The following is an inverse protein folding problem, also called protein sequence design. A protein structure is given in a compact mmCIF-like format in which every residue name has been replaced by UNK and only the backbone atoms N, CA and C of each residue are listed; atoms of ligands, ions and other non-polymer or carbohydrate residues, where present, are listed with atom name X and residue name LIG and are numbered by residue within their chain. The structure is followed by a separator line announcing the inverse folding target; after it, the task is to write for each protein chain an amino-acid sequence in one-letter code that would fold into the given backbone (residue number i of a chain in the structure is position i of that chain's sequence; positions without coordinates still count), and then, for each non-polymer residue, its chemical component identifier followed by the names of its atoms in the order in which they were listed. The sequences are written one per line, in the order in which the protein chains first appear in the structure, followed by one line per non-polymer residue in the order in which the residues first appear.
data_IF_742507720993
#
_entry.id   IF_742507720993
#
_cell.length_a   1.000
_cell.length_b   1.000
_cell.length_c   1.000
_cell.angle_alpha   90.00
_cell.angle_beta   90.00
_cell.angle_gamma   90.00
#
_symmetry.space_group_name_H-M   'P 1'
#
loop_
_entity.id
_entity.type
_entity.pdbx_description
1 polymer ?
#
# COMPACT_ATOMS: atom_id res chain seq x y z
N UNK A 1 -18.00 18.56 -70.70
CA UNK A 1 -16.96 17.23 -70.00
C UNK A 1 -17.50 17.05 -68.32
N UNK A 2 -19.00 16.69 -68.65
CA UNK A 2 -19.08 16.11 -67.15
C UNK A 2 -20.60 14.99 -67.49
N UNK A 3 -20.56 14.20 -68.62
CA UNK A 3 -21.74 13.48 -69.25
C UNK A 3 -21.36 12.06 -69.19
N UNK A 4 -20.47 11.86 -69.27
CA UNK A 4 -20.12 10.72 -69.71
C UNK A 4 -19.26 9.82 -67.93
N UNK A 5 -19.42 10.06 -66.93
CA UNK A 5 -18.78 9.36 -65.60
C UNK A 5 -20.05 8.31 -65.24
N UNK A 6 -20.85 8.69 -65.48
CA UNK A 6 -22.38 7.84 -64.79
C UNK A 6 -22.71 6.52 -66.06
N UNK A 7 -22.01 5.98 -66.77
CA UNK A 7 -22.05 4.84 -67.71
C UNK A 7 -20.90 3.99 -67.51
N UNK A 8 -20.85 3.06 -66.32
CA UNK A 8 -20.77 1.74 -65.94
C UNK A 8 -20.63 1.35 -64.70
N UNK A 9 -20.93 1.65 -63.96
CA UNK A 9 -21.36 0.75 -62.59
C UNK A 9 -22.20 -0.16 -62.37
N UNK A 10 -22.22 -1.01 -62.96
CA UNK A 10 -23.00 -2.08 -62.75
C UNK A 10 -23.47 -2.47 -61.91
N UNK A 11 -24.95 -3.38 -61.51
CA UNK A 11 -25.49 -3.33 -60.98
C UNK A 11 -25.02 -4.37 -59.36
N UNK A 12 -23.99 -5.01 -59.95
CA UNK A 12 -23.06 -6.27 -59.17
C UNK A 12 -22.06 -5.03 -58.14
N UNK A 13 -21.37 -3.53 -58.11
CA UNK A 13 -20.79 -2.64 -58.03
C UNK A 13 -21.33 -2.01 -57.07
N UNK A 14 -22.86 -1.46 -57.30
CA UNK A 14 -23.77 -1.04 -56.18
C UNK A 14 -23.77 -2.00 -55.06
N UNK A 15 -24.45 -3.40 -55.35
CA UNK A 15 -24.64 -4.42 -54.61
C UNK A 15 -23.35 -4.61 -53.68
N UNK A 16 -22.23 -4.24 -54.08
CA UNK A 16 -20.84 -5.10 -53.66
C UNK A 16 -20.70 -3.48 -52.51
N UNK A 17 -20.93 -2.18 -52.82
CA UNK A 17 -20.78 -1.09 -51.67
C UNK A 17 -21.80 -1.01 -50.81
N UNK A 18 -22.92 -1.73 -50.96
CA UNK A 18 -24.14 -1.54 -50.19
C UNK A 18 -23.82 -3.13 -48.81
N UNK A 19 -23.32 -3.54 -49.36
CA UNK A 19 -22.84 -4.79 -48.63
C UNK A 19 -21.74 -4.29 -47.58
N UNK A 20 -20.68 -3.79 -48.17
CA UNK A 20 -19.51 -3.65 -47.22
C UNK A 20 -20.16 -2.30 -46.14
N UNK A 21 -20.89 -1.63 -46.66
CA UNK A 21 -21.51 -0.50 -46.14
C UNK A 21 -21.95 -1.36 -44.78
N UNK A 22 -23.34 -2.14 -44.98
CA UNK A 22 -24.08 -2.81 -44.14
C UNK A 22 -22.79 -3.75 -42.99
N UNK A 23 -21.76 -4.35 -43.57
CA UNK A 23 -20.83 -4.70 -42.79
C UNK A 23 -19.93 -3.93 -41.70
N UNK A 24 -19.76 -2.68 -42.33
CA UNK A 24 -19.08 -1.68 -41.77
C UNK A 24 -19.96 -1.32 -40.79
N UNK A 25 -21.40 -0.95 -40.64
CA UNK A 25 -22.21 -0.04 -40.13
C UNK A 25 -22.49 -1.47 -38.74
N UNK A 26 -22.60 -2.99 -39.18
CA UNK A 26 -22.68 -3.94 -37.90
C UNK A 26 -21.61 -4.01 -36.62
N UNK A 27 -20.55 -3.84 -37.68
CA UNK A 27 -19.24 -3.54 -37.10
C UNK A 27 -19.28 -2.59 -36.33
N UNK A 28 -19.62 -1.63 -36.59
CA UNK A 28 -19.46 0.10 -35.73
C UNK A 28 -20.74 -0.21 -34.68
N UNK A 29 -21.93 -1.04 -34.54
CA UNK A 29 -23.05 -1.44 -33.82
C UNK A 29 -22.46 -2.53 -32.88
N UNK A 30 -21.59 -3.35 -33.20
CA UNK A 30 -21.56 -4.32 -32.43
C UNK A 30 -20.16 -3.34 -31.35
N UNK A 31 -18.96 -2.54 -32.15
CA UNK A 31 -18.52 -2.07 -31.62
C UNK A 31 -19.28 -0.87 -30.34
N UNK A 32 -19.87 -0.21 -30.83
CA UNK A 32 -20.94 0.66 -29.80
C UNK A 32 -21.29 0.35 -28.99
N UNK A 33 -21.92 -1.30 -29.41
CA UNK A 33 -22.86 -1.94 -28.07
C UNK A 33 -21.30 -2.85 -27.30
N UNK A 34 -20.27 -2.89 -27.55
CA UNK A 34 -18.90 -3.30 -26.38
C UNK A 34 -18.69 -2.17 -25.69
N UNK A 35 -18.72 -0.89 -26.49
CA UNK A 35 -18.66 0.38 -25.48
C UNK A 35 -19.63 0.58 -24.44
N UNK A 36 -20.35 0.35 -24.91
CA UNK A 36 -21.83 0.42 -23.97
C UNK A 36 -22.11 -0.85 -23.15
N UNK A 37 -21.65 -1.61 -23.06
CA UNK A 37 -21.41 -2.43 -22.14
C UNK A 37 -20.61 -3.46 -21.48
N UNK A 38 -19.79 -2.13 -21.29
CA UNK A 38 -19.03 -2.00 -19.98
C UNK A 38 -20.23 -1.41 -18.97
N UNK A 39 -21.00 -2.32 -18.91
CA UNK A 39 -21.65 -2.50 -17.54
C UNK A 39 -20.49 -2.34 -16.66
N UNK A 40 -20.59 -1.55 -15.60
CA UNK A 40 -19.82 -1.16 -14.42
C UNK A 40 -20.11 -2.44 -13.57
N UNK A 41 -18.67 -3.06 -13.62
CA UNK A 41 -18.42 -3.81 -12.53
C UNK A 41 -18.13 -2.76 -11.17
N UNK A 42 -19.65 -2.02 -10.91
CA UNK A 42 -19.54 -1.20 -9.73
C UNK A 42 -18.80 -1.69 -8.44
N UNK A 43 -17.49 -1.61 -8.36
CA UNK A 43 -16.66 -1.50 -7.25
C UNK A 43 -17.54 -0.65 -6.45
N UNK A 44 -18.40 -1.53 -5.34
CA UNK A 44 -19.29 -1.07 -4.66
C UNK A 44 -18.76 -0.85 -3.10
N UNK A 45 -19.04 0.77 -2.36
CA UNK A 45 -18.55 0.88 -1.45
C UNK A 45 -17.36 0.64 -0.25
N UNK A 46 -17.10 -1.11 -0.54
CA UNK A 46 -16.71 -1.90 0.03
C UNK A 46 -14.74 -1.03 -0.65
N UNK A 47 -14.31 -0.12 -1.19
CA UNK A 47 -13.20 0.29 -1.92
C UNK A 47 -12.48 0.91 -0.68
N UNK A 48 -12.75 1.65 0.57
CA UNK A 48 -12.39 1.68 1.25
C UNK A 48 -11.13 0.76 1.95
N UNK A 49 -9.70 0.69 1.64
CA UNK A 49 -8.87 -0.25 2.33
C UNK A 49 -7.53 0.82 2.99
N UNK A 50 -7.21 0.41 4.26
CA UNK A 50 -6.11 0.94 4.57
C UNK A 50 -5.09 0.10 4.55
N UNK A 51 -3.72 0.74 4.28
CA UNK A 51 -3.05 -0.08 4.09
C UNK A 51 -1.47 0.89 5.24
N UNK A 52 -0.90 -0.23 6.50
CA UNK A 52 0.36 0.45 6.84
C UNK A 52 1.32 -0.01 6.44
N UNK A 53 2.24 0.76 6.65
CA UNK A 53 3.77 0.05 6.41
C UNK A 53 5.26 1.26 6.82
N UNK A 54 5.76 1.00 5.73
CA UNK A 54 6.62 1.59 6.19
C UNK A 54 7.86 0.37 6.53
N UNK A 55 9.45 1.61 6.87
CA UNK A 55 10.46 0.30 7.53
C UNK A 55 9.70 -0.87 8.79
N UNK A 56 9.72 -2.48 8.47
CA UNK A 56 9.94 -2.66 9.75
C UNK A 56 10.38 -2.23 11.24
N UNK A 57 9.95 -2.69 12.18
CA UNK A 57 10.89 -1.69 13.52
C UNK A 57 10.25 -0.48 13.29
N UNK A 58 9.87 -0.10 13.11
CA UNK A 58 8.67 1.25 13.15
C UNK A 58 7.50 1.67 13.35
N UNK A 59 6.99 0.43 14.34
CA UNK A 59 6.09 0.50 14.77
C UNK A 59 4.83 0.60 14.22
N UNK A 60 4.41 -0.44 13.23
CA UNK A 60 3.66 -0.54 12.41
C UNK A 60 2.48 -1.59 12.96
N UNK A 61 3.07 -2.81 13.57
CA UNK A 61 2.25 -3.82 14.42
C UNK A 61 1.46 -2.41 15.35
N UNK A 62 2.12 -1.72 16.06
CA UNK A 62 1.45 -0.89 17.41
C UNK A 62 0.23 -0.23 16.25
N UNK A 63 1.14 0.56 15.24
CA UNK A 63 -0.31 1.31 14.96
C UNK A 63 -1.64 0.32 13.65
N UNK A 64 -1.29 -0.64 13.83
CA UNK A 64 -2.80 -1.64 13.34
C UNK A 64 -3.11 -2.39 14.44
N UNK A 65 -2.75 -1.93 15.88
CA UNK A 65 -3.32 -2.62 17.13
C UNK A 65 -4.18 -1.63 17.71
N UNK A 66 -3.76 -0.22 17.46
CA UNK A 66 -4.63 0.82 17.74
C UNK A 66 -5.94 1.05 16.88
N UNK A 67 -5.89 0.48 15.64
CA UNK A 67 -6.87 0.69 14.33
C UNK A 67 -7.70 -0.88 14.97
N UNK A 68 -7.42 -1.65 14.89
CA UNK A 68 -7.88 -2.67 15.58
C UNK A 68 -9.10 -2.32 16.85
N UNK A 69 -7.96 -1.95 17.76
CA UNK A 69 -9.40 -1.59 19.01
C UNK A 69 -10.18 -0.89 18.81
N UNK A 70 -10.19 0.27 17.41
CA UNK A 70 -11.51 1.43 17.27
C UNK A 70 -12.45 0.80 16.93
N UNK A 71 -12.56 -0.47 16.22
CA UNK A 71 -13.79 -1.43 16.24
C UNK A 71 -14.59 -0.91 14.52
N UNK A 72 -14.13 -0.17 13.86
CA UNK A 72 -14.63 0.19 12.57
C UNK A 72 -13.86 0.10 11.56
N UNK A 73 -12.23 -0.61 12.13
CA UNK A 73 -11.22 -0.68 11.07
C UNK A 73 -10.88 -2.78 11.45
N UNK A 74 -10.62 -3.55 10.38
CA UNK A 74 -10.20 -4.83 10.73
C UNK A 74 -8.83 -4.68 9.98
N UNK A 75 -7.51 -4.94 10.51
CA UNK A 75 -6.30 -4.87 10.04
C UNK A 75 -5.30 -6.39 10.07
N UNK A 76 -5.84 -6.82 11.56
CA UNK A 76 -5.54 -8.26 11.86
C UNK A 76 -3.92 -8.54 11.53
N UNK A 77 -3.46 -9.70 11.63
CA UNK A 77 -1.78 -9.99 11.53
C UNK A 77 -1.43 -9.61 10.32
N UNK A 78 -0.16 -9.28 10.25
CA UNK A 78 0.71 -9.54 8.56
C UNK A 78 -0.05 -10.76 7.79
N UNK A 79 -0.38 -10.02 6.30
CA UNK A 79 -0.71 -11.18 5.46
C UNK A 79 0.21 -12.04 4.86
N UNK A 80 1.32 -11.32 4.73
CA UNK A 80 2.78 -12.24 4.13
C UNK A 80 2.21 -12.44 2.72
N UNK A 81 1.05 -13.05 2.58
CA UNK A 81 0.95 -13.00 0.86
C UNK A 81 1.17 -12.11 -0.07
N UNK A 82 0.37 -11.10 -0.02
CA UNK A 82 -0.02 -9.75 -0.66
C UNK A 82 1.43 -9.55 -1.09
N UNK A 83 2.23 -9.47 -0.47
CA UNK A 83 3.69 -9.14 -0.61
C UNK A 83 4.21 -9.72 -1.94
N UNK A 84 4.40 -11.15 -1.99
CA UNK A 84 4.72 -11.81 -3.47
C UNK A 84 4.22 -11.65 -4.05
N UNK A 85 2.37 -11.24 -3.97
CA UNK A 85 1.90 -10.97 -5.33
C UNK A 85 1.70 -9.98 -5.70
N UNK A 86 2.03 -8.86 -4.69
CA UNK A 86 2.15 -7.63 -5.38
C UNK A 86 3.73 -7.55 -6.29
N UNK A 87 4.64 -8.34 -5.57
CA UNK A 87 5.84 -8.38 -6.66
C UNK A 87 5.26 -8.88 -7.80
N UNK A 88 4.67 -9.90 -8.14
CA UNK A 88 4.30 -10.78 -9.50
C UNK A 88 3.63 -9.50 -10.37
N UNK A 89 2.62 -8.82 -9.50
CA UNK A 89 1.37 -8.44 -10.21
C UNK A 89 2.88 -6.87 -10.98
N UNK A 90 3.35 -6.17 -10.11
CA UNK A 90 4.60 -5.22 -10.34
C UNK A 90 5.15 -5.76 -11.74
N UNK A 91 5.71 -7.02 -11.78
CA UNK A 91 6.62 -7.31 -12.72
C UNK A 91 6.05 -8.03 -13.81
N UNK A 92 4.63 -8.08 -13.64
CA UNK A 92 3.33 -8.52 -15.04
C UNK A 92 3.35 -7.23 -15.41
N UNK A 93 3.05 -6.18 -14.99
CA UNK A 93 3.24 -4.96 -15.69
C UNK A 93 3.89 -4.48 -16.14
N UNK A 94 5.26 -4.30 -15.87
CA UNK A 94 6.33 -4.00 -16.41
C UNK A 94 6.61 -4.73 -17.72
N UNK A 95 6.79 -6.16 -17.84
CA UNK A 95 6.70 -7.32 -18.79
C UNK A 95 5.67 -7.26 -19.99
N UNK A 96 4.49 -6.83 -19.35
CA UNK A 96 3.20 -7.11 -20.19
C UNK A 96 2.91 -5.65 -20.26
N UNK A 97 3.43 -5.12 -21.06
CA UNK A 97 2.37 -3.42 -21.07
C UNK A 97 1.47 -3.97 -21.61
N UNK A 98 0.10 -2.84 -21.61
CA UNK A 98 -0.89 -3.44 -22.00
C UNK A 98 -1.21 -3.79 -23.50
N UNK A 99 -0.38 -3.00 -24.44
CA UNK A 99 -0.94 -3.45 -26.30
C UNK A 99 -0.01 -4.82 -26.26
N UNK A 100 1.05 -5.34 -25.52
CA UNK A 100 1.88 -6.45 -25.49
C UNK A 100 0.51 -7.81 -24.54
N UNK A 101 0.52 -7.44 -23.33
CA UNK A 101 -0.75 -8.52 -23.20
C UNK A 101 -1.88 -8.73 -24.02
N UNK A 102 -2.43 -7.41 -24.48
CA UNK A 102 -3.74 -8.21 -25.62
C UNK A 102 -3.58 -8.64 -26.50
N UNK A 103 -2.34 -8.56 -27.24
CA UNK A 103 -1.80 -9.27 -28.44
C UNK A 103 -1.52 -10.15 -28.14
N UNK A 104 -1.24 -10.92 -27.43
CA UNK A 104 -0.04 -12.12 -26.82
C UNK A 104 -1.35 -12.97 -26.35
N UNK A 105 -2.23 -12.62 -25.33
CA UNK A 105 -2.92 -13.43 -24.71
C UNK A 105 -4.35 -12.96 -24.56
N UNK A 106 -4.89 -12.09 -25.26
CA UNK A 106 -5.98 -11.44 -25.64
C UNK A 106 -6.58 -11.12 -24.03
N UNK A 107 -5.96 -10.64 -22.81
CA UNK A 107 -6.17 -10.52 -21.78
C UNK A 107 -6.27 -8.77 -21.62
N UNK A 108 -7.06 -7.93 -21.61
CA UNK A 108 -7.31 -6.51 -21.06
C UNK A 108 -6.44 -6.32 -19.47
N UNK A 109 -5.83 -5.00 -20.05
CA UNK A 109 -4.91 -4.72 -19.19
C UNK A 109 -5.96 -4.60 -17.74
N UNK A 110 -7.69 -3.84 -17.96
CA UNK A 110 -8.71 -3.71 -17.20
C UNK A 110 -8.44 -4.88 -16.14
N UNK A 111 -8.50 -6.35 -17.05
CA UNK A 111 -9.38 -7.31 -16.29
C UNK A 111 -8.39 -7.88 -15.66
N UNK A 112 -6.62 -7.68 -15.89
CA UNK A 112 -5.58 -8.44 -14.76
C UNK A 112 -5.92 -7.23 -13.88
N UNK A 113 -6.14 -5.56 -13.78
CA UNK A 113 -6.16 -4.97 -12.82
C UNK A 113 -7.33 -5.29 -11.67
N UNK A 114 -8.81 -6.09 -12.36
CA UNK A 114 -9.25 -6.64 -11.89
C UNK A 114 -9.58 -8.07 -10.93
N UNK A 115 -8.64 -8.36 -11.62
CA UNK A 115 -8.24 -9.86 -10.92
C UNK A 115 -7.33 -9.44 -9.78
N UNK A 116 -6.58 -8.69 -9.89
CA UNK A 116 -5.26 -7.96 -8.97
C UNK A 116 -6.26 -7.94 -7.92
N UNK A 117 -7.28 -6.79 -8.13
CA UNK A 117 -7.75 -6.10 -6.99
C UNK A 117 -8.65 -7.63 -6.30
N UNK A 118 -9.35 -8.79 -6.81
CA UNK A 118 -10.10 -9.29 -7.03
C UNK A 118 -9.56 -10.52 -5.47
N UNK A 119 -7.86 -10.18 -6.34
CA UNK A 119 -7.14 -11.47 -5.22
C UNK A 119 -6.99 -11.16 -3.62
N UNK A 120 -6.70 -9.50 -3.78
CA UNK A 120 -6.42 -8.97 -2.43
C UNK A 120 -7.83 -8.30 -1.74
N UNK A 121 -8.81 -8.23 -2.42
CA UNK A 121 -10.46 -7.91 -1.46
C UNK A 121 -10.50 -9.59 -0.71
N UNK A 122 -10.04 -10.68 -1.80
CA UNK A 122 -10.45 -11.91 -1.10
C UNK A 122 -9.68 -12.26 -0.17
N UNK A 123 -8.18 -11.91 -0.09
CA UNK A 123 -7.40 -12.22 0.94
C UNK A 123 -7.99 -11.63 2.15
N UNK A 124 -8.10 -10.18 2.15
CA UNK A 124 -8.67 -9.39 3.15
C UNK A 124 -9.98 -9.50 3.80
N UNK A 125 -10.83 -9.87 2.82
CA UNK A 125 -12.52 -10.25 3.41
C UNK A 125 -12.28 -11.49 4.25
N UNK A 126 -11.60 -12.68 4.17
CA UNK A 126 -12.12 -13.83 4.28
C UNK A 126 -10.76 -13.63 5.62
N UNK A 127 -10.31 -13.03 5.69
CA UNK A 127 -9.47 -12.58 7.45
C UNK A 127 -10.25 -11.73 8.11
N UNK A 128 -11.39 -11.25 8.09
CA UNK A 128 -11.86 -10.29 8.73
C UNK A 128 -13.46 -11.38 8.86
N UNK A 129 -13.05 -11.31 10.30
CA UNK A 129 -14.86 -12.39 10.43
C UNK A 129 -15.84 -11.40 10.94
N UNK A 130 -15.77 -10.44 10.84
CA UNK A 130 -16.92 -8.96 10.89
C UNK A 130 -17.22 -8.30 9.46
N UNK A 131 -18.23 -8.27 9.30
CA UNK A 131 -18.84 -8.23 8.19
C UNK A 131 -19.32 -6.60 7.76
N UNK A 132 -18.97 -5.83 8.46
CA UNK A 132 -18.88 -4.32 8.19
C UNK A 132 -17.79 -3.32 8.79
N UNK A 133 -16.89 -4.18 8.94
CA UNK A 133 -15.25 -3.20 9.34
C UNK A 133 -14.59 -3.05 8.16
N UNK A 134 -14.29 -1.51 7.65
CA UNK A 134 -13.03 -1.02 6.75
C UNK A 134 -11.83 -2.24 6.81
N UNK A 135 -11.38 -2.56 5.70
CA UNK A 135 -10.73 -3.60 5.50
C UNK A 135 -8.91 -2.75 5.80
N UNK A 136 -8.13 -3.39 6.68
CA UNK A 136 -6.81 -2.68 6.48
C UNK A 136 -5.94 -3.88 6.55
N UNK A 137 -4.61 -3.92 5.68
CA UNK A 137 -3.44 -4.28 5.36
C UNK A 137 -2.19 -4.34 6.18
N UNK A 138 -1.16 -4.23 7.08
CA UNK A 138 -0.42 -4.06 7.65
C UNK A 138 0.74 -5.16 7.38
N UNK A 139 1.55 -4.94 6.32
CA UNK A 139 2.38 -5.48 6.01
C UNK A 139 3.88 -4.39 5.75
N UNK A 140 5.15 -4.46 6.30
CA UNK A 140 5.59 -2.96 6.27
C UNK A 140 6.42 -2.62 4.89
N UNK A 141 6.54 -3.62 3.94
CA UNK A 141 7.12 -3.46 2.45
C UNK A 141 5.84 -2.85 1.68
N UNK A 142 4.30 -3.12 2.26
CA UNK A 142 3.52 -3.14 1.39
C UNK A 142 3.46 -1.64 0.38
N UNK A 143 3.86 -0.85 1.20
CA UNK A 143 4.05 0.58 0.64
C UNK A 143 5.06 1.04 -0.61
N UNK A 144 5.77 0.05 -0.63
CA UNK A 144 6.57 0.02 -2.14
C UNK A 144 5.61 0.14 -3.35
N UNK A 145 4.47 -0.81 -3.17
CA UNK A 145 3.41 -0.40 -3.94
C UNK A 145 2.08 0.28 -3.92
N UNK A 146 2.68 1.22 -3.40
CA UNK A 146 1.14 2.51 -3.55
C UNK A 146 0.77 2.76 -4.55
N UNK A 147 1.59 3.34 -5.48
CA UNK A 147 1.28 3.46 -7.01
C UNK A 147 0.34 2.62 -7.68
N UNK A 148 0.31 1.33 -7.92
CA UNK A 148 -0.20 0.31 -8.05
C UNK A 148 -1.75 0.05 -7.03
N UNK A 149 -1.23 0.08 -5.65
CA UNK A 149 -2.78 0.59 -5.13
C UNK A 149 -3.66 1.41 -4.79
N UNK A 150 -2.89 2.91 -5.27
CA UNK A 150 -4.30 3.86 -5.42
C UNK A 150 -4.62 3.30 -6.68
N UNK A 151 -3.75 2.97 -7.74
CA UNK A 151 -4.81 2.41 -8.75
C UNK A 151 -5.55 1.36 -9.36
N UNK A 152 -5.58 0.51 -8.07
CA UNK A 152 -6.27 -0.58 -7.85
C UNK A 152 -7.41 -0.13 -7.25
N UNK A 153 -7.73 0.64 -6.25
CA UNK A 153 -8.21 1.27 -5.08
C UNK A 153 -8.00 2.78 -4.74
N UNK A 154 -9.23 3.47 -5.24
CA UNK A 154 -8.95 4.80 -5.42
C UNK A 154 -9.55 5.23 -4.30
N UNK A 155 -9.92 4.63 -3.43
CA UNK A 155 -10.47 5.35 -1.88
C UNK A 155 -9.56 4.97 -0.53
N UNK A 156 -8.31 3.88 -1.11
CA UNK A 156 -7.47 3.55 0.21
C UNK A 156 -6.58 4.69 0.59
N UNK A 157 -6.42 4.50 1.61
CA UNK A 157 -5.34 5.23 2.52
C UNK A 157 -4.29 4.53 2.82
N UNK A 158 -3.19 5.45 3.07
CA UNK A 158 -1.90 4.52 3.26
C UNK A 158 -1.23 5.56 5.03
N UNK A 159 -1.01 4.71 5.64
CA UNK A 159 -0.16 5.51 6.82
C UNK A 159 1.21 4.64 6.62
N UNK A 160 1.74 5.86 6.51
CA UNK A 160 3.37 5.69 6.72
C UNK A 160 4.19 5.81 7.78
N UNK A 161 4.46 4.17 8.91
CA UNK A 161 5.00 5.09 10.04
C UNK A 161 6.46 5.12 9.80
N UNK A 162 7.06 5.92 10.33
CA UNK A 162 8.82 6.48 10.83
C UNK A 162 9.05 6.19 11.98
N UNK A 163 10.53 5.77 12.07
CA UNK A 163 10.92 5.77 13.34
C UNK A 163 12.47 6.33 13.31
N UNK A 164 13.13 7.30 14.09
CA UNK A 164 14.68 6.97 14.02
C UNK A 164 15.24 5.92 13.43
N UNK A 165 15.50 6.10 12.48
CA UNK A 165 16.95 4.95 11.83
C UNK A 165 18.16 4.25 13.01
N UNK A 166 17.86 4.88 13.74
CA UNK A 166 19.52 4.58 14.71
C UNK A 166 18.31 3.66 15.35
N UNK A 167 17.38 4.02 15.71
CA UNK A 167 16.63 2.69 17.15
C UNK A 167 16.14 1.74 16.02
N UNK A 168 15.92 1.75 14.79
CA UNK A 168 15.31 0.44 13.79
C UNK A 168 16.41 -0.26 13.66
N UNK A 169 17.46 0.31 13.10
CA UNK A 169 18.60 -0.30 12.66
C UNK A 169 19.92 -1.16 13.99
N UNK A 170 18.74 -0.65 15.30
CA UNK A 170 19.68 -1.23 16.18
C UNK A 170 18.55 -2.88 16.46
N UNK A 171 17.97 -1.99 16.40
CA UNK A 171 16.54 -3.17 16.82
C UNK A 171 17.38 -4.63 15.59
N UNK A 172 17.32 -4.05 14.34
CA UNK A 172 17.37 -4.91 13.08
C UNK A 172 18.71 -5.97 13.43
N UNK A 173 19.60 -5.60 14.70
CA UNK A 173 21.26 -5.82 15.06
C UNK A 173 20.61 -6.88 15.61
N UNK A 174 19.60 -7.38 16.73
CA UNK A 174 19.31 -7.97 17.66
C UNK A 174 18.42 -8.99 16.68
N UNK A 175 17.89 -8.71 16.17
CA UNK A 175 16.83 -9.62 14.95
C UNK A 175 17.70 -10.50 14.01
N UNK A 176 18.43 -9.86 13.39
CA UNK A 176 19.48 -10.78 12.59
C UNK A 176 20.63 -11.46 13.08
N UNK A 177 20.51 -11.26 14.68
CA UNK A 177 21.65 -11.76 15.81
C UNK A 177 23.17 -11.32 14.75
N UNK A 178 22.96 -10.13 14.59
CA UNK A 178 24.46 -9.83 13.96
C UNK A 178 25.17 -9.15 15.27
N UNK A 179 26.95 -8.82 15.01
CA UNK A 179 27.26 -8.37 16.01
C UNK A 179 27.07 -6.84 16.21
N UNK A 180 27.35 -6.45 17.23
CA UNK A 180 26.89 -4.72 17.01
C UNK A 180 28.11 -4.33 17.47
N UNK A 181 28.58 -4.32 16.15
CA UNK A 181 29.64 -3.13 15.69
C UNK A 181 29.26 -2.20 14.74
N UNK A 182 29.98 -0.97 14.72
CA UNK A 182 29.54 0.28 13.77
C UNK A 182 29.38 0.04 12.07
N UNK A 183 30.15 -1.02 11.63
CA UNK A 183 29.78 -1.11 10.44
C UNK A 183 28.70 -2.29 10.06
N UNK A 184 28.06 -3.08 10.77
CA UNK A 184 26.96 -3.51 10.81
C UNK A 184 25.82 -2.96 10.72
N UNK A 185 25.79 -2.34 11.86
CA UNK A 185 25.20 -0.98 12.40
C UNK A 185 24.59 0.10 10.96
N UNK A 186 25.65 0.78 10.83
CA UNK A 186 25.76 1.62 9.34
C UNK A 186 25.12 0.87 8.39
N UNK A 187 25.24 -0.33 8.21
CA UNK A 187 24.36 -1.17 6.75
C UNK A 187 23.72 -1.00 6.93
N UNK A 188 22.86 -1.70 8.08
CA UNK A 188 21.53 -1.41 8.65
C UNK A 188 20.66 -0.09 8.30
N UNK A 189 21.23 1.22 8.86
CA UNK A 189 21.11 2.24 8.80
C UNK A 189 20.80 2.84 6.61
N UNK A 190 22.02 2.44 6.35
CA UNK A 190 21.91 2.44 4.90
C UNK A 190 20.61 1.78 4.26
N UNK A 191 20.17 0.68 4.51
CA UNK A 191 18.77 0.08 3.99
C UNK A 191 17.61 1.17 4.98
N UNK A 192 17.94 1.56 6.16
CA UNK A 192 16.58 1.95 6.44
C UNK A 192 16.43 3.16 5.94
N UNK A 193 17.44 4.04 5.47
CA UNK A 193 17.32 5.33 4.73
C UNK A 193 16.87 5.38 3.64
N UNK A 194 17.24 4.15 2.45
CA UNK A 194 16.89 3.75 1.21
C UNK A 194 15.52 3.75 1.12
N UNK A 195 14.94 2.76 2.09
CA UNK A 195 13.82 2.49 2.10
C UNK A 195 12.78 3.50 2.12
N UNK A 196 13.26 3.97 3.57
CA UNK A 196 12.40 5.67 3.37
C UNK A 196 12.74 6.83 2.39
N UNK A 197 13.38 6.53 1.65
CA UNK A 197 13.58 7.50 0.42
C UNK A 197 12.72 6.86 -0.45
N UNK A 198 12.65 5.57 -1.01
CA UNK A 198 11.61 5.24 -2.13
C UNK A 198 10.59 5.13 -1.52
N UNK A 199 9.81 4.70 0.18
CA UNK A 199 8.60 5.08 0.56
C UNK A 199 7.97 6.86 0.35
N UNK A 200 8.74 7.54 0.94
CA UNK A 200 8.68 9.07 1.18
C UNK A 200 8.36 9.54 -0.04
N UNK A 201 9.32 9.35 -1.05
CA UNK A 201 8.88 9.71 -3.04
C UNK A 201 7.37 9.18 -2.77
N UNK A 202 7.13 7.64 -2.77
CA UNK A 202 5.82 7.16 -3.34
C UNK A 202 4.87 7.96 -2.63
N UNK A 203 4.85 8.02 -1.32
CA UNK A 203 3.68 8.88 -0.66
C UNK A 203 3.31 10.70 -0.53
N UNK A 204 4.50 10.98 -1.65
CA UNK A 204 4.22 12.45 -2.01
C UNK A 204 4.15 12.38 -3.07
N UNK A 205 4.21 11.01 -3.94
CA UNK A 205 3.91 11.10 -5.19
C UNK A 205 2.71 10.91 -5.09
N UNK A 206 1.77 9.96 -4.23
CA UNK A 206 0.27 10.06 -4.46
C UNK A 206 -0.58 10.99 -3.49
N UNK A 207 0.18 11.85 -2.74
CA UNK A 207 -0.52 13.08 -2.50
C UNK A 207 -0.93 12.81 -0.44
N UNK A 208 -0.63 14.23 -0.03
CA UNK A 208 -1.54 13.60 1.18
C UNK A 208 -2.88 13.41 1.65
N UNK A 209 -3.84 13.35 0.62
CA UNK A 209 -5.12 12.92 0.93
C UNK A 209 -5.52 11.49 0.75
N UNK A 210 -4.06 10.67 0.13
CA UNK A 210 -4.26 9.32 0.41
C UNK A 210 -2.77 8.94 0.82
N UNK A 211 -1.91 9.30 1.44
CA UNK A 211 -0.68 9.24 2.59
C UNK A 211 -0.52 10.02 3.13
N UNK A 212 -0.40 9.91 4.65
CA UNK A 212 -0.18 10.11 6.01
C UNK A 212 1.08 9.44 6.35
N UNK A 213 1.96 10.42 6.84
CA UNK A 213 3.30 9.80 7.33
C UNK A 213 2.98 9.98 9.36
N UNK A 214 3.46 8.81 9.86
CA UNK A 214 3.53 9.36 11.30
C UNK A 214 4.28 8.28 12.21
N UNK A 215 4.98 9.54 12.78
CA UNK A 215 6.62 9.14 13.44
C UNK A 215 6.00 8.88 15.05
N UNK A 216 6.99 7.43 15.05
CA UNK A 216 6.49 6.63 16.34
C UNK A 216 6.97 7.41 17.44
N UNK A 217 7.47 8.21 17.56
CA UNK A 217 8.23 8.87 18.39
C UNK A 217 6.59 9.73 18.81
N UNK A 218 6.32 10.33 18.07
CA UNK A 218 5.51 11.38 18.45
C UNK A 218 3.91 10.33 18.88
N UNK A 219 3.66 9.59 18.02
CA UNK A 219 2.33 8.54 18.35
C UNK A 219 2.93 7.79 20.05
N UNK A 220 3.75 8.39 20.45
CA UNK A 220 3.91 7.16 21.88
C UNK A 220 4.21 8.36 22.99
N UNK A 221 4.61 9.30 22.50
CA UNK A 221 4.61 10.69 23.58
C UNK A 221 3.46 11.61 23.51
N UNK A 222 2.54 11.42 22.37
CA UNK A 222 1.57 12.07 22.42
C UNK A 222 0.41 11.84 21.77
N UNK A 223 -0.03 10.75 21.87
CA UNK A 223 -1.04 9.62 21.35
C UNK A 223 -2.21 10.08 21.09
N UNK A 224 -2.70 10.73 21.74
CA UNK A 224 -4.31 11.29 21.93
C UNK A 224 -3.98 12.22 20.38
N UNK A 225 -3.53 12.95 20.97
CA UNK A 225 -3.11 13.83 19.53
C UNK A 225 -2.88 13.56 18.27
N UNK A 226 -2.22 12.41 18.11
CA UNK A 226 -1.77 11.96 16.86
C UNK A 226 -2.94 11.14 16.30
N UNK A 227 -3.71 10.10 17.63
CA UNK A 227 -4.47 9.52 16.74
C UNK A 227 -5.89 10.33 16.15
N UNK A 228 -5.93 11.43 17.41
CA UNK A 228 -7.16 12.27 16.70
C UNK A 228 -7.08 12.86 15.16
N UNK A 229 -5.45 13.28 14.83
CA UNK A 229 -5.21 13.48 13.85
C UNK A 229 -5.53 12.64 12.55
N UNK A 230 -5.10 11.35 12.64
CA UNK A 230 -4.79 10.45 12.55
C UNK A 230 -6.34 9.69 11.71
N UNK A 231 -7.29 10.31 12.93
CA UNK A 231 -8.91 10.00 12.64
C UNK A 231 -9.84 10.91 11.90
N UNK A 232 -8.94 12.09 11.54
CA UNK A 232 -9.60 12.77 10.56
C UNK A 232 -9.45 12.42 9.58
N UNK A 233 -8.41 12.02 8.66
CA UNK A 233 -7.33 11.45 7.75
C UNK A 233 -8.18 10.46 7.50
N UNK A 234 -8.33 9.48 8.24
CA UNK A 234 -9.12 8.11 7.51
C UNK A 234 -10.78 8.78 7.86
N UNK A 235 -11.23 9.85 7.95
CA UNK A 235 -12.69 10.23 8.05
C UNK A 235 -13.37 9.01 9.01
N UNK A 236 -12.72 8.83 10.62
CA UNK A 236 -13.46 7.67 10.87
C UNK A 236 -13.59 9.02 12.83
N UNK A 237 -15.03 8.86 13.51
CA UNK A 237 -15.11 9.26 14.37
C UNK A 237 -13.99 8.91 15.49
N UNK A 238 -14.23 9.59 16.75
CA UNK A 238 -13.01 9.45 17.59
C UNK A 238 -13.54 8.33 18.43
N UNK A 239 -12.71 7.27 19.23
CA UNK A 239 -12.73 5.98 19.99
C UNK A 239 -12.13 6.31 20.99
N UNK A 240 -12.10 6.65 22.26
CA UNK A 240 -11.56 6.61 23.59
C UNK A 240 -10.70 5.08 23.76
N UNK A 241 -11.12 3.89 22.62
CA UNK A 241 -10.25 2.14 23.53
C UNK A 241 -9.29 2.07 23.37
N UNK A 242 -8.90 3.28 21.98
CA UNK A 242 -7.38 3.47 21.36
C UNK A 242 -6.06 3.79 22.27
N UNK A 243 -6.43 4.81 23.56
CA UNK A 243 -5.66 5.06 24.40
C UNK A 243 -5.65 4.02 25.54
N UNK A 244 -6.47 2.66 25.29
CA UNK A 244 -5.44 2.13 26.30
C UNK A 244 -5.95 0.31 25.61
N UNK A 245 -5.44 0.25 24.48
CA UNK A 245 -5.76 -1.12 23.45
C UNK A 245 -5.17 -2.00 24.17
N UNK A 246 -4.08 -1.71 25.26
CA UNK A 246 -3.60 -2.92 26.47
C UNK A 246 -5.10 -3.74 26.84
N UNK A 247 -5.87 -3.30 27.16
CA UNK A 247 -7.06 -3.56 27.92
C UNK A 247 -8.38 -4.46 26.74
N UNK A 248 -7.77 -4.74 25.53
CA UNK A 248 -8.60 -5.09 24.36
C UNK A 248 -7.84 -6.32 23.32
N UNK A 249 -6.80 -6.41 24.17
CA UNK A 249 -5.88 -7.41 23.52
C UNK A 249 -6.59 -8.96 23.06
N UNK A 250 -7.30 -9.54 23.99
CA UNK A 250 -7.99 -10.56 23.98
C UNK A 250 -9.34 -10.55 23.48
N UNK A 251 -9.84 -9.63 23.14
CA UNK A 251 -11.57 -8.85 22.35
C UNK A 251 -10.98 -8.82 20.93
N UNK A 252 -10.92 -7.73 20.83
CA UNK A 252 -10.76 -6.64 19.86
C UNK A 252 -9.50 -6.65 18.66
N UNK A 253 -8.13 -7.75 19.15
CA UNK A 253 -7.05 -7.40 18.29
C UNK A 253 -6.43 -9.33 18.00
N UNK A 254 -6.40 -9.21 17.19
CA UNK A 254 -6.10 -10.67 16.98
C UNK A 254 -4.00 -10.58 16.46
N UNK A 255 -3.89 -11.48 16.71
CA UNK A 255 -1.76 -11.33 16.93
C UNK A 255 -1.60 -12.76 16.37
N UNK A 256 -0.81 -12.51 15.09
CA UNK A 256 0.21 -13.47 14.31
C UNK A 256 0.74 -14.27 15.71
N UNK A 257 0.68 -15.93 15.14
CA UNK A 257 1.55 -16.64 15.97
C UNK A 257 2.93 -16.74 15.15
N UNK A 258 3.90 -16.26 15.72
CA UNK A 258 5.29 -15.70 15.57
C UNK A 258 6.08 -14.26 14.93
N UNK A 259 4.53 -13.47 15.27
CA UNK A 259 5.01 -11.78 14.98
C UNK A 259 5.85 -11.08 16.17
N UNK A 260 7.07 -11.03 15.98
CA UNK A 260 8.15 -10.21 16.21
C UNK A 260 7.65 -9.62 17.18
N UNK A 261 7.08 -8.65 17.22
CA UNK A 261 6.20 -7.00 17.86
C UNK A 261 5.27 -7.49 18.97
N UNK A 262 4.92 -8.65 18.89
CA UNK A 262 3.46 -9.47 19.98
C UNK A 262 4.18 -8.68 21.05
N UNK A 263 4.88 -9.49 21.68
CA UNK A 263 5.35 -9.79 23.01
C UNK A 263 5.74 -8.10 23.65
N UNK A 264 5.64 -7.20 22.97
CA UNK A 264 5.73 -5.08 22.84
C UNK A 264 4.52 -4.78 22.89
N UNK A 265 3.78 -5.15 21.92
CA UNK A 265 2.22 -4.48 21.12
C UNK A 265 1.01 -4.82 22.65
N UNK A 266 1.57 -5.82 23.51
CA UNK A 266 0.77 -6.53 24.48
C UNK A 266 0.52 -5.29 25.67
N UNK A 267 1.33 -4.17 25.70
CA UNK A 267 1.85 -3.67 26.87
C UNK A 267 1.20 -2.47 26.48
N UNK A 268 1.11 -1.81 27.65
CA UNK A 268 0.74 -0.39 27.49
C UNK A 268 1.84 0.39 26.91
N UNK A 269 1.73 1.95 26.33
CA UNK A 269 2.77 1.98 25.56
C UNK A 269 3.39 3.36 26.45
N UNK A 270 4.49 2.85 26.79
CA UNK A 270 5.28 3.77 28.08
C UNK A 270 6.40 3.98 27.21
N UNK A 271 6.60 5.66 27.25
CA UNK A 271 8.30 5.62 26.60
C UNK A 271 9.12 5.58 27.64
N UNK A 272 9.75 4.49 27.59
CA UNK A 272 11.06 4.09 27.98
C UNK A 272 11.79 3.70 26.84
N UNK A 273 12.83 4.54 26.98
CA UNK A 273 14.39 4.19 26.01
C UNK A 273 14.51 3.54 24.90
N UNK A 274 13.64 3.41 24.32
CA UNK A 274 13.69 1.89 23.32
C UNK A 274 14.64 3.08 22.00
N UNK A 275 14.14 4.29 22.04
CA UNK A 275 14.28 5.21 20.89
C UNK A 275 15.76 5.16 21.22
N UNK A 276 16.56 5.67 22.23
CA UNK A 276 17.79 5.29 22.60
C UNK A 276 19.11 4.68 23.13
N UNK A 277 18.61 3.51 23.64
CA UNK A 277 19.38 2.15 23.47
C UNK A 277 20.42 2.11 22.82
N UNK A 278 20.64 2.31 21.24
CA UNK A 278 21.74 2.38 20.75
C UNK A 278 22.76 3.08 20.83
N UNK A 279 22.37 4.73 21.51
CA UNK A 279 23.21 5.72 21.65
C UNK A 279 24.79 5.04 22.76
N UNK A 280 24.86 3.92 23.33
CA UNK A 280 25.40 3.35 24.33
C UNK A 280 26.29 2.31 24.31
N UNK A 281 26.00 1.30 22.66
CA UNK A 281 25.47 -0.01 23.07
C UNK A 281 26.66 -0.16 21.43
N UNK A 282 26.70 0.30 20.88
CA UNK A 282 27.52 0.44 19.42
C UNK A 282 28.97 1.10 19.51
N UNK A 283 29.88 -0.36 19.56
CA UNK A 283 31.19 0.42 19.63
C UNK A 283 31.74 1.22 18.48
N UNK A 284 32.31 1.98 18.59
CA UNK A 284 33.28 3.27 17.25
C UNK A 284 32.39 3.71 16.71
N UNK A 285 31.13 3.94 17.57
CA UNK A 285 30.03 4.74 16.80
C UNK A 285 30.28 6.51 15.97
N UNK A 286 30.33 6.52 14.87
CA UNK A 286 30.74 7.80 14.34
C UNK A 286 29.22 8.75 13.84
N UNK A 287 28.90 9.45 14.80
CA UNK A 287 28.26 10.68 14.26
C UNK A 287 28.11 11.32 12.79
N UNK A 288 29.25 11.75 12.75
CA UNK A 288 29.96 12.31 11.37
C UNK A 288 29.34 11.49 10.39
N UNK A 289 29.63 10.31 10.15
CA UNK A 289 29.39 9.43 8.73
C UNK A 289 27.99 9.11 9.15
N UNK A 290 27.53 9.03 9.98
CA UNK A 290 25.74 8.90 9.97
C UNK A 290 24.92 9.92 9.54
N UNK A 291 25.67 11.03 9.90
CA UNK A 291 25.47 12.62 9.14
C UNK A 291 25.52 12.79 7.64
N UNK A 292 26.63 12.00 7.50
CA UNK A 292 26.50 12.74 6.05
C UNK A 292 25.68 11.61 5.42
N UNK A 293 26.10 9.86 5.72
CA UNK A 293 25.89 9.00 4.52
C UNK A 293 24.50 8.74 4.58
N UNK A 294 23.52 9.42 5.67
CA UNK A 294 22.09 9.01 6.46
C UNK A 294 21.38 10.28 5.98
N UNK A 295 20.75 10.99 5.09
CA UNK A 295 20.05 12.04 4.90
C UNK A 295 18.52 11.72 4.98
N UNK A 296 18.01 10.91 5.47
CA UNK A 296 16.84 11.19 6.10
C UNK A 296 16.80 10.92 7.37
N UNK A 297 17.22 11.00 7.90
CA UNK A 297 17.48 11.07 9.49
C UNK A 297 17.05 12.46 9.78
N UNK A 298 17.93 13.61 8.70
CA UNK A 298 17.73 15.06 8.70
C UNK A 298 16.59 15.35 8.05
N UNK A 299 16.17 14.39 7.09
CA UNK A 299 14.83 15.15 6.52
C UNK A 299 13.82 14.98 7.34
N UNK A 300 13.47 13.50 8.24
CA UNK A 300 12.62 13.53 8.93
C UNK A 300 12.59 14.21 10.72
N UNK A 301 13.68 15.09 10.51
CA UNK A 301 13.99 15.87 11.67
C UNK A 301 14.90 15.40 13.02
N UNK A 302 15.27 14.01 12.43
CA UNK A 302 16.20 13.44 14.03
C UNK A 302 17.84 14.20 13.80
N UNK A 303 17.64 14.78 14.68
CA UNK A 303 19.01 15.50 14.85
C UNK A 303 20.21 14.54 15.95
#
# INVERSE_FOLDING_TARGET
MFKNILKSFSLKQTTGFLLLLIFLLANALILWKYVLNEEKASLSVSDRIVFIGGNPRSGTTLMRVLLDVHGSIYCGPETVILLPFMALSKKLNEQLPPNVLMVRTRITAKSLKEATANFILHVLKNRNKQEDKILCAKDPPILNYMDILVDLFPNSKFIFMVRDGRAVSFSWLGYRKLEYNFQNYLDLLKEWDDRNNITMTLCDRVGPSYCKMVKYENLVLNKELVLRDLMKFLELEWNDNMLNHENFMETDVELGRKEWSNSQVIKPIYYKDSSKKWAKEIEDYDENIVREEIPMLKFFGYV
#
